data_IF_005067892453
#
_entry.id   IF_005067892453
#
_cell.length_a   1.000
_cell.length_b   1.000
_cell.length_c   1.000
_cell.angle_alpha   90.00
_cell.angle_beta   90.00
_cell.angle_gamma   90.00
#
_symmetry.space_group_name_H-M   'P 1'
#
loop_
_entity.id
_entity.type
_entity.pdbx_description
1 polymer ?
#
# COMPACT_ATOMS: atom_id res chain seq x y z
N UNK A 1 46.03 32.61 8.84
CA UNK A 1 44.96 33.12 8.84
C UNK A 1 43.75 31.64 8.47
N UNK A 2 42.88 31.01 9.51
CA UNK A 2 42.43 30.02 9.67
C UNK A 2 40.68 30.32 8.89
N UNK A 3 40.63 29.71 7.80
CA UNK A 3 38.95 29.87 7.75
C UNK A 3 38.20 28.84 8.47
N UNK A 4 37.53 28.99 9.39
CA UNK A 4 36.67 27.97 10.17
C UNK A 4 35.77 27.76 8.77
N UNK A 5 35.87 26.67 8.58
CA UNK A 5 34.29 25.98 8.24
C UNK A 5 33.47 26.03 8.98
N UNK A 6 32.27 26.62 9.44
CA UNK A 6 31.00 26.48 10.36
C UNK A 6 30.57 25.46 9.07
N UNK A 7 30.31 24.28 9.23
CA UNK A 7 29.66 22.89 9.56
C UNK A 7 28.04 23.34 10.19
N UNK A 8 27.46 23.98 9.77
CA UNK A 8 26.48 24.24 10.38
C UNK A 8 25.43 22.88 9.90
N UNK A 9 25.41 22.13 11.18
CA UNK A 9 24.80 21.17 11.68
C UNK A 9 23.38 21.80 11.89
N UNK A 10 22.84 22.32 10.77
CA UNK A 10 21.23 22.86 10.74
C UNK A 10 20.61 21.72 10.22
N UNK A 11 19.36 21.08 11.24
CA UNK A 11 18.80 19.68 11.16
C UNK A 11 18.03 20.26 10.10
N UNK A 12 17.99 18.94 8.72
CA UNK A 12 17.84 19.16 7.94
C UNK A 12 16.20 19.02 7.69
N UNK A 13 15.24 19.85 7.96
CA UNK A 13 13.95 20.35 7.85
C UNK A 13 13.15 19.55 7.03
N UNK A 14 13.57 19.88 5.85
CA UNK A 14 13.24 19.60 4.88
C UNK A 14 13.36 18.73 4.05
N UNK A 15 14.43 17.66 4.42
CA UNK A 15 14.44 16.19 3.81
C UNK A 15 13.59 15.88 5.21
N UNK A 16 13.42 15.84 6.37
CA UNK A 16 12.35 15.23 7.60
C UNK A 16 11.00 15.43 6.73
N UNK A 17 10.49 16.72 6.40
CA UNK A 17 9.33 17.07 5.79
C UNK A 17 8.97 15.89 4.86
N UNK A 18 9.68 15.93 4.09
CA UNK A 18 9.85 15.07 2.84
C UNK A 18 9.95 13.47 3.02
N UNK A 19 10.55 12.83 4.25
CA UNK A 19 10.28 11.82 4.07
C UNK A 19 9.21 11.63 4.88
N UNK A 20 8.78 12.42 6.19
CA UNK A 20 7.38 11.92 6.44
C UNK A 20 6.22 12.16 5.96
N UNK A 21 6.02 12.80 4.35
CA UNK A 21 5.11 13.02 3.68
C UNK A 21 5.49 11.75 3.01
N UNK A 22 6.47 10.98 2.46
CA UNK A 22 6.50 9.89 1.50
C UNK A 22 5.85 8.57 2.40
N UNK A 23 6.52 8.85 4.00
CA UNK A 23 5.60 7.74 4.82
C UNK A 23 4.17 7.66 5.11
N UNK A 24 3.65 8.42 5.62
CA UNK A 24 2.20 8.81 5.46
C UNK A 24 1.83 9.09 3.98
N UNK A 25 1.85 9.29 2.63
CA UNK A 25 1.32 8.24 1.33
C UNK A 25 1.32 7.64 1.15
N UNK A 26 2.35 6.18 1.81
CA UNK A 26 3.07 4.80 1.60
C UNK A 26 1.98 4.82 2.52
N UNK A 27 1.94 4.71 3.91
CA UNK A 27 0.97 3.88 4.88
C UNK A 27 -0.45 4.36 4.53
N UNK A 28 -1.01 5.94 3.94
CA UNK A 28 -2.33 5.77 3.55
C UNK A 28 -3.03 5.46 2.10
N UNK A 29 -1.95 4.92 1.29
CA UNK A 29 -2.38 4.90 -0.18
C UNK A 29 -2.71 2.62 0.29
N UNK A 30 -1.18 2.24 0.55
CA UNK A 30 -1.07 1.17 0.63
C UNK A 30 -2.52 0.84 1.89
N UNK A 31 -2.50 0.58 2.82
CA UNK A 31 -3.06 0.50 3.65
C UNK A 31 -5.15 0.34 3.22
N UNK A 32 -5.30 1.55 2.14
CA UNK A 32 -6.76 1.70 1.35
C UNK A 32 -6.97 0.53 0.26
N UNK A 33 -5.34 0.44 -0.30
CA UNK A 33 -4.86 -0.20 -1.17
C UNK A 33 -5.18 -1.71 -0.99
N UNK A 34 -4.42 -2.62 0.22
CA UNK A 34 -4.52 -3.00 0.61
C UNK A 34 -6.03 -3.78 1.19
N UNK A 35 -7.01 -2.88 2.08
CA UNK A 35 -7.99 -3.19 2.13
C UNK A 35 -8.76 -3.57 1.12
N UNK A 36 -8.89 -2.88 0.39
CA UNK A 36 -9.95 -3.06 -1.30
C UNK A 36 -9.11 -4.56 -1.81
N UNK A 37 -7.96 -5.05 -1.95
CA UNK A 37 -7.90 -6.33 -2.08
C UNK A 37 -7.90 -7.45 -0.95
N UNK A 38 -8.46 -7.05 -0.04
CA UNK A 38 -8.91 -7.77 1.11
C UNK A 38 -10.40 -8.13 0.68
N UNK A 39 -10.93 -6.83 0.64
CA UNK A 39 -12.83 -7.16 0.57
C UNK A 39 -12.85 -7.70 -1.25
N UNK A 40 -12.03 -7.05 -1.75
CA UNK A 40 -11.86 -8.46 -3.25
C UNK A 40 -11.99 -9.85 -3.02
N UNK A 41 -11.81 -10.74 -2.17
CA UNK A 41 -11.73 -11.56 -1.82
C UNK A 41 -13.01 -11.98 -1.06
N UNK A 42 -12.98 -11.68 0.09
CA UNK A 42 -13.74 -11.44 1.05
C UNK A 42 -15.27 -10.93 0.60
N UNK A 43 -16.09 -10.99 -0.28
CA UNK A 43 -17.17 -10.55 -0.97
C UNK A 43 -18.20 -10.31 0.46
N UNK A 44 -18.47 -11.45 0.87
CA UNK A 44 -19.28 -11.79 1.88
C UNK A 44 -19.04 -10.96 3.20
N UNK A 45 -18.31 -10.41 3.03
CA UNK A 45 -17.61 -9.37 4.47
C UNK A 45 -18.06 -8.05 3.92
N UNK A 46 -18.63 -7.52 2.44
CA UNK A 46 -18.46 -6.09 2.56
C UNK A 46 -20.02 -5.78 2.85
N UNK A 47 -20.13 -4.79 3.40
CA UNK A 47 -20.84 -3.69 3.44
C UNK A 47 -22.41 -4.12 2.76
N UNK A 48 -23.42 -4.05 3.11
CA UNK A 48 -24.97 -4.03 1.80
C UNK A 48 -24.40 -3.11 0.78
N UNK A 49 -24.92 -3.14 -0.31
CA UNK A 49 -24.83 -1.93 -1.26
C UNK A 49 -23.58 -1.87 -2.20
N UNK A 50 -22.66 -2.41 -1.22
CA UNK A 50 -21.48 -2.55 -1.78
C UNK A 50 -20.94 -3.86 -2.52
N UNK A 51 -20.56 -3.26 -4.15
CA UNK A 51 -19.85 -4.45 -5.38
C UNK A 51 -19.04 -4.82 -4.83
N UNK A 52 -18.70 -6.13 -5.37
CA UNK A 52 -16.67 -6.25 -5.40
C UNK A 52 -16.11 -5.47 -6.47
N UNK A 53 -16.71 -4.75 -7.39
CA UNK A 53 -16.58 -3.83 -8.39
C UNK A 53 -15.26 -2.68 -7.33
N UNK A 54 -16.23 -2.02 -6.12
CA UNK A 54 -15.66 -0.99 -5.36
C UNK A 54 -14.19 -1.54 -4.91
N UNK A 55 -14.43 -2.44 -4.86
CA UNK A 55 -12.92 -3.45 -3.95
C UNK A 55 -11.67 -2.68 -4.86
N UNK A 56 -11.89 -3.07 -6.66
CA UNK A 56 -11.31 -3.09 -7.50
C UNK A 56 -11.35 -1.34 -8.14
N UNK A 57 -11.84 -0.93 -7.68
CA UNK A 57 -12.24 0.51 -7.83
C UNK A 57 -10.96 1.20 -6.57
N UNK A 58 -10.76 1.12 -5.76
CA UNK A 58 -10.04 1.16 -4.52
C UNK A 58 -8.59 0.68 -5.06
N UNK A 59 -7.94 -0.73 -5.66
CA UNK A 59 -7.11 -0.65 -5.66
C UNK A 59 -6.15 0.14 -6.78
N UNK A 60 -7.51 -0.07 -8.05
CA UNK A 60 -6.80 1.07 -8.84
C UNK A 60 -6.63 2.33 -8.52
N UNK A 61 -7.12 3.10 -7.58
CA UNK A 61 -7.11 4.46 -7.43
C UNK A 61 -5.74 4.38 -6.26
N UNK A 62 -5.31 3.57 -5.59
CA UNK A 62 -4.39 3.37 -4.91
C UNK A 62 -3.14 3.11 -6.03
N UNK A 63 -3.01 2.52 -6.93
CA UNK A 63 -1.98 2.62 -8.06
C UNK A 63 -1.88 4.15 -8.66
N UNK A 64 -3.03 4.32 -9.11
CA UNK A 64 -2.97 5.65 -9.77
C UNK A 64 -2.05 6.57 -9.12
N UNK A 65 -2.84 6.52 -7.91
CA UNK A 65 -2.39 8.08 -6.81
C UNK A 65 -0.86 7.93 -6.47
N UNK A 66 -0.04 6.82 -6.38
CA UNK A 66 1.43 6.87 -6.52
C UNK A 66 1.76 7.92 -7.18
N UNK A 67 1.58 8.12 -8.85
CA UNK A 67 1.79 8.88 -9.46
C UNK A 67 1.52 10.16 -9.57
N UNK A 68 0.32 10.39 -9.16
CA UNK A 68 -0.26 11.41 -9.42
C UNK A 68 0.29 12.58 -8.19
N UNK A 69 0.58 12.31 -7.25
CA UNK A 69 1.09 12.68 -5.52
C UNK A 69 2.69 12.93 -5.60
N UNK A 70 3.47 12.12 -6.67
CA UNK A 70 4.95 12.45 -6.53
C UNK A 70 5.26 13.51 -7.26
N UNK A 71 6.12 14.11 -6.79
CA UNK A 71 6.80 15.43 -7.46
C UNK A 71 7.46 15.09 -8.65
N UNK A 72 8.29 13.94 -8.58
CA UNK A 72 9.34 13.56 -9.97
C UNK A 72 9.05 11.75 -9.95
N UNK A 73 10.25 11.26 -10.83
CA UNK A 73 9.66 10.06 -11.45
C UNK A 73 10.15 9.11 -10.03
N UNK A 74 11.75 9.64 -9.38
CA UNK A 74 12.25 8.52 -7.87
C UNK A 74 11.20 8.81 -7.41
N UNK A 75 9.99 9.38 -6.90
CA UNK A 75 9.79 9.75 -5.69
C UNK A 75 8.08 9.12 -6.33
N UNK A 76 7.23 9.11 -7.07
CA UNK A 76 6.64 7.64 -7.59
C UNK A 76 7.12 6.58 -7.43
N UNK A 77 8.20 6.02 -8.16
CA UNK A 77 8.68 4.80 -7.52
C UNK A 77 8.38 4.41 -6.25
N UNK A 78 9.14 5.06 -5.76
CA UNK A 78 9.32 5.21 -4.43
C UNK A 78 8.04 4.83 -3.77
N UNK A 79 7.06 5.75 -3.67
CA UNK A 79 5.39 5.50 -3.40
C UNK A 79 4.93 4.64 -3.64
N UNK A 80 4.84 4.00 -5.08
CA UNK A 80 4.41 2.93 -5.29
C UNK A 80 4.80 1.32 -5.33
N UNK A 81 5.98 1.19 -5.02
CA UNK A 81 6.89 0.47 -3.91
C UNK A 81 6.07 0.37 -2.79
N UNK A 82 6.62 1.00 -2.07
CA UNK A 82 5.91 1.43 -0.59
C UNK A 82 4.76 1.12 0.05
N UNK A 83 3.83 1.91 -0.70
CA UNK A 83 2.23 2.04 -1.08
C UNK A 83 2.06 -0.39 -1.25
N UNK A 84 2.67 -0.85 -2.46
CA UNK A 84 2.35 -2.06 -2.64
C UNK A 84 2.57 -2.56 -1.64
N UNK A 85 3.81 -2.64 -0.73
CA UNK A 85 4.92 -3.28 0.45
C UNK A 85 3.41 -3.30 1.72
N UNK A 86 3.16 -2.20 2.01
CA UNK A 86 2.09 -1.80 3.48
C UNK A 86 1.02 -2.22 2.80
N UNK A 87 0.06 -2.03 1.08
CA UNK A 87 -1.03 -2.43 1.36
C UNK A 87 -1.01 -4.27 1.41
N UNK A 88 0.39 -5.19 0.43
CA UNK A 88 0.46 -6.47 0.93
C UNK A 88 0.19 -6.67 2.27
N UNK A 89 0.90 -5.71 3.36
CA UNK A 89 1.14 -6.15 4.90
C UNK A 89 -0.45 -6.33 5.18
N UNK A 90 -1.02 -5.16 5.23
CA UNK A 90 -2.29 -4.81 5.57
C UNK A 90 -3.36 -5.79 4.55
N UNK A 91 -3.14 -6.01 4.00
CA UNK A 91 -4.36 -7.12 3.23
C UNK A 91 -3.90 -8.83 3.76
N UNK A 92 -3.08 -9.27 3.88
CA UNK A 92 -2.34 -10.15 5.38
C UNK A 92 -2.63 -10.14 6.52
N UNK A 93 -2.69 -9.15 7.40
CA UNK A 93 -2.65 -8.44 8.70
C UNK A 93 -4.61 -8.74 8.73
N UNK A 94 -5.25 -8.53 7.63
CA UNK A 94 -6.42 -8.12 7.77
C UNK A 94 -7.16 -9.82 7.91
N UNK A 95 -6.37 -10.56 7.27
CA UNK A 95 -6.48 -11.97 6.92
C UNK A 95 -6.46 -12.93 8.39
N UNK A 96 -5.18 -12.53 8.86
CA UNK A 96 -4.78 -13.04 10.49
C UNK A 96 -5.56 -12.35 11.78
N UNK A 97 -6.12 -11.12 11.34
CA UNK A 97 -6.52 -10.55 12.44
C UNK A 97 -7.29 -11.00 13.20
N UNK A 98 -8.26 -11.90 13.05
CA UNK A 98 -9.51 -12.58 13.54
C UNK A 98 -9.23 -13.29 14.66
N UNK A 99 -7.36 -13.98 14.14
CA UNK A 99 -7.47 -15.10 15.31
C UNK A 99 -6.71 -14.20 16.46
N UNK A 100 -5.82 -12.82 17.30
CA UNK A 100 -6.03 -12.49 17.86
C UNK A 100 -7.34 -11.94 18.42
N UNK A 101 -8.47 -11.27 17.49
CA UNK A 101 -9.49 -10.55 17.80
C UNK A 101 -10.39 -11.60 18.74
N UNK A 102 -10.62 -12.76 18.13
CA UNK A 102 -11.62 -13.73 18.53
C UNK A 102 -10.74 -14.52 19.69
N UNK A 103 -11.48 -14.88 20.74
CA UNK A 103 -11.05 -16.24 22.04
C UNK A 103 -10.66 -17.41 21.16
N UNK A 104 -9.67 -17.53 20.60
CA UNK A 104 -9.40 -18.39 19.88
C UNK A 104 -8.46 -19.15 20.89
N UNK A 105 -8.35 -20.59 21.42
CA UNK A 105 -7.27 -21.38 21.97
C UNK A 105 -6.21 -21.04 21.02
N UNK A 106 -5.07 -21.30 22.10
CA UNK A 106 -3.44 -21.07 21.40
C UNK A 106 -3.30 -21.99 20.44
N UNK A 107 -3.34 -23.43 20.47
CA UNK A 107 -3.47 -24.26 19.58
C UNK A 107 -3.89 -24.15 18.26
N UNK A 108 -5.52 -23.46 18.48
CA UNK A 108 -5.97 -23.39 17.11
C UNK A 108 -5.51 -22.21 16.41
N UNK A 109 -4.87 -21.30 17.14
CA UNK A 109 -4.18 -20.69 16.13
C UNK A 109 -2.91 -20.96 15.57
N UNK A 110 -2.19 -21.74 15.80
CA UNK A 110 -0.89 -22.45 15.21
C UNK A 110 -1.25 -23.40 14.36
N UNK A 111 -2.26 -24.03 14.19
CA UNK A 111 -3.18 -25.19 12.82
C UNK A 111 -3.18 -23.84 12.20
N UNK A 112 -4.53 -22.84 12.38
CA UNK A 112 -5.19 -22.09 11.35
C UNK A 112 -4.06 -20.62 11.10
N UNK A 113 -2.73 -20.53 11.69
CA UNK A 113 -2.58 -19.21 11.20
C UNK A 113 -1.17 -19.74 9.70
N UNK A 114 -0.74 -20.40 9.65
CA UNK A 114 -0.28 -21.09 8.58
C UNK A 114 -1.21 -21.28 6.65
N UNK A 115 -2.45 -22.24 7.50
CA UNK A 115 -3.58 -21.99 6.27
C UNK A 115 -4.27 -20.71 5.91
N UNK A 116 -4.07 -19.81 6.66
CA UNK A 116 -4.76 -18.26 6.60
C UNK A 116 -3.74 -17.49 5.63
N UNK A 117 -2.50 -17.66 6.18
CA UNK A 117 -1.34 -16.98 5.66
C UNK A 117 -1.12 -17.64 3.87
N UNK A 118 -1.21 -18.73 3.65
CA UNK A 118 -1.43 -19.56 2.49
C UNK A 118 -2.41 -18.74 1.79
N UNK A 119 -3.65 -19.01 2.20
CA UNK A 119 -4.75 -18.21 1.62
C UNK A 119 -5.01 -16.91 1.36
N UNK A 120 -4.43 -16.40 2.01
CA UNK A 120 -3.64 -14.78 1.53
C UNK A 120 -3.35 -14.15 0.74
N UNK A 121 -1.96 -15.47 0.86
CA UNK A 121 -1.15 -15.20 -0.10
C UNK A 121 -1.73 -15.44 -1.71
N UNK A 122 -2.09 -16.50 -1.70
CA UNK A 122 -2.51 -17.31 -2.82
C UNK A 122 -4.05 -16.65 -3.49
N UNK A 123 -4.63 -16.17 -2.77
CA UNK A 123 -6.04 -15.44 -3.18
C UNK A 123 -6.51 -14.03 -3.52
N UNK A 124 -5.64 -13.27 -3.36
CA UNK A 124 -5.38 -11.93 -3.91
C UNK A 124 -3.99 -11.59 -4.08
N UNK A 125 -2.93 -12.07 -4.09
CA UNK A 125 -1.58 -11.22 -4.49
C UNK A 125 -1.59 -11.05 -5.86
N UNK A 126 -2.06 -12.08 -7.05
CA UNK A 126 -1.77 -11.58 -8.45
C UNK A 126 -2.65 -10.63 -8.64
N UNK A 127 -4.10 -10.87 -8.75
CA UNK A 127 -4.94 -9.77 -8.52
C UNK A 127 -4.70 -8.50 -7.86
N UNK A 128 -4.29 -7.98 -6.78
CA UNK A 128 -3.67 -7.25 -6.42
C UNK A 128 -2.16 -6.41 -7.31
N UNK A 129 -1.45 -7.47 -7.31
CA UNK A 129 -0.11 -6.87 -8.23
C UNK A 129 -0.55 -6.33 -9.39
N UNK A 130 -1.56 -7.03 -10.42
CA UNK A 130 -1.76 -6.46 -11.69
C UNK A 130 -3.10 -5.45 -11.31
N UNK A 131 -3.75 -5.52 -10.75
CA UNK A 131 -4.90 -4.10 -11.05
C UNK A 131 -3.78 -3.09 -10.44
N UNK A 132 -3.01 -3.30 -9.13
CA UNK A 132 -2.04 -2.06 -8.41
C UNK A 132 -1.66 -1.14 -9.48
N UNK A 133 -0.27 -2.37 -10.13
CA UNK A 133 0.83 -1.95 -11.26
C UNK A 133 0.23 -1.63 -12.49
N UNK A 134 -0.92 -2.27 -12.64
CA UNK A 134 -1.75 -1.86 -13.70
C UNK A 134 -1.97 -0.65 -14.01
N UNK A 135 -2.87 0.03 -13.18
CA UNK A 135 -3.67 1.05 -12.83
C UNK A 135 -2.06 2.46 -12.85
N UNK A 136 -1.13 2.34 -11.95
CA UNK A 136 0.12 2.74 -11.79
C UNK A 136 0.62 3.28 -13.03
N UNK A 137 1.32 2.08 -14.13
CA UNK A 137 1.89 2.04 -15.46
C UNK A 137 1.04 2.76 -16.57
N UNK A 138 -0.44 2.45 -16.34
CA UNK A 138 -1.22 3.23 -17.35
C UNK A 138 -1.54 4.79 -17.11
N UNK A 139 -1.25 4.86 -15.99
CA UNK A 139 -1.29 6.69 -15.06
C UNK A 139 0.08 7.25 -15.28
N UNK A 140 1.28 6.63 -15.15
CA UNK A 140 2.38 7.14 -15.43
C UNK A 140 2.31 7.27 -17.27
N UNK A 141 2.23 6.51 -17.97
CA UNK A 141 2.08 6.48 -19.34
C UNK A 141 1.56 7.35 -19.75
N UNK A 142 0.09 7.93 -19.24
CA UNK A 142 -0.72 8.56 -19.52
C UNK A 142 -0.14 10.27 -19.24
N UNK A 143 0.15 10.30 -17.69
CA UNK A 143 1.17 11.51 -17.68
C UNK A 143 2.37 11.81 -18.55
N UNK A 144 3.50 10.66 -18.87
CA UNK A 144 4.18 11.30 -19.44
C UNK A 144 3.90 11.81 -20.84
N UNK A 145 2.92 11.01 -21.59
CA UNK A 145 2.05 11.70 -22.57
C UNK A 145 1.49 12.80 -23.18
N UNK A 146 0.98 13.72 -21.64
CA UNK A 146 0.53 14.61 -21.49
C UNK A 146 1.94 16.02 -21.78
N UNK A 147 2.37 15.53 -20.92
CA UNK A 147 3.90 16.32 -20.44
C UNK A 147 5.05 16.52 -21.45
N UNK A 148 5.15 15.61 -22.69
CA UNK A 148 5.45 15.49 -23.61
C UNK A 148 5.38 16.14 -24.98
#
# INVERSE_FOLDING_TARGET
>A
MAERTRTTSGFDLDGVRTNLRLLAFTLFIGSVAGMGAFMSVKHTLMPLGVSQTWAYVVIVLGGAYNHLLARDLTESITLALGSFLVGLAFHVAMWIAPLWLLPYPPLARDVLLPKMLGQAIAGALFTYLVTFYGAYFATALVGGYLEG
#
